data_IF_883549657420
#
_entry.id   IF_883549657420
#
_cell.length_a   1.000
_cell.length_b   1.000
_cell.length_c   1.000
_cell.angle_alpha   90.00
_cell.angle_beta   90.00
_cell.angle_gamma   90.00
#
_symmetry.space_group_name_H-M   'P 1'
#
loop_
_entity.id
_entity.type
_entity.pdbx_description
1 polymer ?
#
# COMPACT_ATOMS: atom_id res chain seq x y z
N UNK A 1 13.26 -2.04 -21.56
CA UNK A 1 12.27 -3.31 -21.63
C UNK A 1 11.13 -2.55 -21.48
N UNK A 2 9.79 -3.96 -21.78
CA UNK A 2 8.78 -3.09 -22.15
C UNK A 2 8.02 -2.83 -20.88
N UNK A 3 7.14 -1.49 -21.43
CA UNK A 3 6.20 -0.98 -20.31
C UNK A 3 5.29 -2.05 -19.67
N UNK A 4 5.50 -1.64 -17.89
CA UNK A 4 4.65 -2.29 -17.30
C UNK A 4 3.35 -1.66 -16.56
N UNK A 5 2.71 -3.12 -16.37
CA UNK A 5 1.33 -1.91 -15.88
C UNK A 5 1.52 -2.22 -14.07
N UNK A 6 1.27 -1.56 -13.78
CA UNK A 6 1.72 -1.32 -12.01
C UNK A 6 0.29 -0.62 -11.51
N UNK A 7 -0.29 -1.32 -10.43
CA UNK A 7 -1.02 -0.69 -9.53
C UNK A 7 -0.34 -0.40 -8.21
N UNK A 8 -0.99 0.54 -7.55
CA UNK A 8 0.17 1.12 -6.29
C UNK A 8 -1.53 1.04 -5.72
N UNK A 9 -1.48 0.28 -4.52
CA UNK A 9 -2.54 0.45 -3.50
C UNK A 9 -2.29 0.86 -2.04
N UNK A 10 -2.63 2.50 -1.14
CA UNK A 10 -2.28 2.50 -0.40
C UNK A 10 -3.17 4.47 -0.66
N UNK A 11 -2.00 5.33 0.57
CA UNK A 11 -3.01 6.45 0.86
C UNK A 11 -2.40 7.11 -0.50
N UNK A 12 -2.59 8.39 -1.22
CA UNK A 12 -2.86 9.26 -2.05
C UNK A 12 -3.29 10.15 -2.22
N UNK A 13 -2.86 11.53 -2.79
CA UNK A 13 -3.92 12.13 -2.72
C UNK A 13 -5.09 12.49 -2.99
N UNK A 14 -6.30 13.19 -2.38
CA UNK A 14 -6.18 14.14 -1.88
C UNK A 14 -5.58 13.55 -0.21
N UNK A 15 -5.40 12.60 0.16
CA UNK A 15 -4.62 12.60 1.99
C UNK A 15 -3.35 13.00 1.74
N UNK A 16 -2.86 13.57 2.86
CA UNK A 16 -1.63 13.97 3.29
C UNK A 16 -0.82 13.16 4.35
N UNK A 17 0.64 13.96 3.85
CA UNK A 17 1.53 13.22 4.79
C UNK A 17 2.48 12.26 4.42
N UNK A 18 3.53 11.71 5.06
CA UNK A 18 4.61 11.25 4.55
C UNK A 18 4.43 10.03 3.95
N UNK A 19 3.43 9.23 3.98
CA UNK A 19 2.75 7.67 3.73
C UNK A 19 2.21 8.56 2.23
N UNK A 20 1.09 9.23 1.84
CA UNK A 20 0.83 9.83 0.50
C UNK A 20 1.62 10.25 -0.08
N UNK A 21 2.62 10.93 0.28
CA UNK A 21 3.86 11.77 -0.44
C UNK A 21 4.42 11.10 -0.85
N UNK A 22 4.81 9.77 -0.48
CA UNK A 22 6.04 8.56 -0.85
C UNK A 22 4.93 7.96 -2.00
N UNK A 23 4.09 7.38 -1.77
CA UNK A 23 2.90 6.79 -2.71
C UNK A 23 2.94 8.07 -4.66
N UNK A 24 2.26 9.19 -4.27
CA UNK A 24 2.73 9.95 -5.11
C UNK A 24 3.45 9.96 -5.48
N UNK A 25 4.95 10.17 -5.03
CA UNK A 25 6.20 10.50 -5.87
C UNK A 25 6.91 8.59 -6.61
N UNK A 26 6.34 7.75 -5.84
CA UNK A 26 6.42 6.59 -6.38
C UNK A 26 5.82 6.11 -7.85
N UNK A 27 4.60 6.12 -7.84
CA UNK A 27 3.59 6.61 -8.94
C UNK A 27 3.98 7.75 -9.97
N UNK A 28 4.92 9.07 -9.73
CA UNK A 28 5.38 9.80 -10.57
C UNK A 28 6.49 8.85 -11.74
N UNK A 29 7.36 8.12 -10.21
CA UNK A 29 8.36 7.55 -10.79
C UNK A 29 8.52 6.52 -11.55
N UNK A 30 7.34 5.51 -11.82
CA UNK A 30 7.37 4.49 -12.50
C UNK A 30 6.17 5.48 -13.35
N UNK A 31 5.45 6.39 -13.83
CA UNK A 31 5.43 6.58 -15.17
C UNK A 31 6.86 7.21 -15.95
N UNK A 32 7.69 8.37 -14.94
CA UNK A 32 8.94 8.93 -15.63
C UNK A 32 9.26 7.17 -16.36
N UNK A 33 9.25 6.24 -15.88
CA UNK A 33 10.19 4.66 -16.24
C UNK A 33 9.04 4.69 -17.96
N UNK A 34 7.95 5.52 -17.97
CA UNK A 34 7.06 4.72 -19.24
C UNK A 34 6.31 4.00 -18.67
N UNK A 35 5.88 3.28 -17.67
CA UNK A 35 5.07 2.51 -17.13
C UNK A 35 3.73 3.33 -17.15
N UNK A 36 2.84 2.30 -17.53
CA UNK A 36 1.36 1.97 -16.95
C UNK A 36 0.92 1.98 -15.78
N UNK A 37 0.77 3.37 -15.13
CA UNK A 37 0.73 3.48 -13.36
C UNK A 37 -0.68 3.98 -12.80
N UNK A 38 -1.58 3.50 -11.85
CA UNK A 38 -2.37 4.04 -11.08
C UNK A 38 -2.43 3.44 -9.81
N UNK A 39 -2.99 4.25 -9.13
CA UNK A 39 -3.26 4.05 -7.89
C UNK A 39 -4.20 4.55 -7.18
N UNK A 40 -4.30 2.94 -6.09
CA UNK A 40 -6.09 3.16 -5.28
C UNK A 40 -5.73 3.19 -4.27
N UNK A 41 -6.55 4.35 -3.47
CA UNK A 41 -6.59 5.26 -2.95
C UNK A 41 -7.79 4.81 -1.74
N UNK A 42 -7.88 5.57 -0.81
CA UNK A 42 -8.88 5.58 0.07
C UNK A 42 -9.83 6.04 -0.15
N UNK A 43 -11.26 5.22 -0.53
CA UNK A 43 -12.66 6.64 -0.02
C UNK A 43 -12.86 6.39 1.24
N UNK A 44 -12.19 5.80 2.68
CA UNK A 44 -12.60 5.53 3.52
C UNK A 44 -11.74 5.23 4.21
N UNK A 45 -10.58 5.84 4.78
CA UNK A 45 -9.11 5.23 5.52
C UNK A 45 -9.51 4.89 7.13
N UNK A 46 -9.60 5.47 7.90
CA UNK A 46 -9.99 5.29 8.88
C UNK A 46 -11.47 6.02 9.05
N UNK A 47 -12.20 4.79 10.30
CA UNK A 47 -13.80 5.43 10.70
C UNK A 47 -13.36 6.87 11.75
N UNK A 48 -14.29 7.77 11.91
CA UNK A 48 -14.09 9.37 12.21
C UNK A 48 -13.98 8.82 14.00
N UNK A 49 -14.37 7.79 14.71
CA UNK A 49 -14.31 7.68 15.85
C UNK A 49 -12.62 7.00 16.11
N UNK A 50 -11.74 6.70 14.92
CA UNK A 50 -9.89 6.54 15.22
C UNK A 50 -9.52 7.73 14.78
N UNK A 51 -10.17 8.72 14.43
CA UNK A 51 -9.24 9.98 13.87
C UNK A 51 -10.32 11.15 14.22
N UNK A 52 -10.19 11.22 15.91
CA UNK A 52 -11.29 12.63 15.61
C UNK A 52 -10.30 13.40 15.62
N UNK A 53 -10.60 14.91 14.68
CA UNK A 53 -10.70 15.87 14.58
C UNK A 53 -9.66 16.75 13.34
N UNK A 54 -8.89 16.01 12.66
CA UNK A 54 -8.37 17.18 11.78
C UNK A 54 -8.22 16.23 10.44
N UNK A 55 -8.75 17.39 9.25
CA UNK A 55 -8.83 17.13 8.05
C UNK A 55 -7.64 16.01 7.61
N UNK A 56 -7.34 14.79 7.09
CA UNK A 56 -6.70 13.80 6.27
C UNK A 56 -6.25 14.15 5.06
N UNK A 57 -6.92 15.24 4.75
CA UNK A 57 -6.81 15.40 3.19
C UNK A 57 -6.18 17.06 2.89
N UNK A 58 -5.34 17.44 2.39
CA UNK A 58 -4.60 19.01 1.55
C UNK A 58 -5.58 18.90 0.38
N UNK A 59 -5.08 20.53 0.14
CA UNK A 59 -6.30 20.91 -0.67
C UNK A 59 -4.85 21.73 -2.17
N UNK A 60 -3.69 20.69 -2.10
CA UNK A 60 -3.37 20.64 -3.29
C UNK A 60 -3.40 20.10 -4.79
N UNK A 61 -3.13 20.62 -5.34
CA UNK A 61 -3.36 19.61 -6.72
C UNK A 61 -3.09 18.42 -6.82
N UNK A 62 -3.59 17.16 -7.52
CA UNK A 62 -3.12 16.00 -7.83
C UNK A 62 -2.01 16.15 -8.53
N UNK A 63 -1.18 15.39 -8.35
CA UNK A 63 0.23 14.85 -8.85
C UNK A 63 -0.12 14.63 -10.55
N UNK A 64 0.98 15.47 -11.46
CA UNK A 64 0.10 15.73 -12.89
C UNK A 64 0.53 14.25 -13.55
N UNK A 65 -0.47 13.92 -14.40
CA UNK A 65 -0.75 12.78 -15.01
C UNK A 65 -0.63 11.25 -14.42
N UNK A 66 -0.53 10.88 -12.83
CA UNK A 66 -0.71 10.01 -11.98
C UNK A 66 -2.54 9.82 -12.47
N UNK A 67 -2.78 8.73 -12.58
CA UNK A 67 -4.17 8.30 -12.26
C UNK A 67 -4.79 7.67 -10.89
N UNK A 68 -5.64 8.39 -10.12
CA UNK A 68 -5.44 7.90 -8.61
C UNK A 68 -7.21 7.99 -8.61
N UNK A 69 -7.50 6.41 -8.00
CA UNK A 69 -8.95 6.17 -8.11
C UNK A 69 -9.20 6.10 -6.51
N UNK A 70 -10.36 6.97 -5.87
CA UNK A 70 -10.30 6.62 -4.66
C UNK A 70 -11.37 5.74 -4.36
N UNK A 71 -11.10 4.45 -4.39
CA UNK A 71 -11.82 3.45 -4.11
C UNK A 71 -11.99 2.45 -2.75
N UNK A 72 -11.02 2.17 -2.17
CA UNK A 72 -11.19 1.30 -0.98
C UNK A 72 -11.70 2.12 0.08
N UNK A 73 -13.04 1.39 0.77
CA UNK A 73 -12.97 1.80 1.82
C UNK A 73 -12.84 0.16 2.76
N UNK A 74 -11.70 1.08 4.16
CA UNK A 74 -10.75 0.07 5.04
C UNK A 74 -12.03 -1.02 5.80
N UNK A 75 -13.20 -1.03 6.16
CA UNK A 75 -13.76 -1.66 6.73
C UNK A 75 -15.34 -2.75 6.18
N UNK A 76 -14.91 -2.12 5.09
CA UNK A 76 -16.16 -2.80 4.23
C UNK A 76 -15.78 -3.96 3.48
N UNK A 77 -15.74 -5.21 3.69
CA UNK A 77 -15.50 -6.13 3.08
C UNK A 77 -16.43 -6.41 1.70
N UNK A 78 -16.98 -6.08 1.42
CA UNK A 78 -17.89 -5.98 0.17
C UNK A 78 -17.32 -5.14 -0.75
N UNK A 79 -17.00 -3.90 -0.23
CA UNK A 79 -16.26 -3.28 -1.35
C UNK A 79 -14.61 -3.70 -1.96
N UNK A 80 -14.05 -4.22 -0.53
CA UNK A 80 -12.87 -4.79 -1.07
C UNK A 80 -12.83 -5.96 -1.92
N UNK A 81 -14.00 -6.90 -2.25
CA UNK A 81 -14.21 -7.68 -3.16
C UNK A 81 -14.27 -6.61 -4.39
N UNK A 82 -15.18 -6.29 -4.09
CA UNK A 82 -15.04 -4.88 -5.62
C UNK A 82 -14.17 -3.98 -6.17
N UNK A 83 -13.01 -4.06 -5.34
CA UNK A 83 -12.00 -3.37 -5.63
C UNK A 83 -11.17 -4.50 -6.12
N UNK A 84 -10.80 -5.40 -5.63
CA UNK A 84 -10.15 -6.63 -6.11
C UNK A 84 -10.42 -7.21 -7.36
N UNK A 85 -11.54 -7.08 -8.03
CA UNK A 85 -12.61 -7.27 -8.88
C UNK A 85 -11.92 -5.97 -10.38
N UNK A 86 -12.28 -5.35 -9.45
CA UNK A 86 -12.02 -3.93 -10.68
C UNK A 86 -10.36 -4.05 -10.88
N UNK A 87 -9.37 -4.51 -10.06
CA UNK A 87 -7.55 -4.62 -10.46
C UNK A 87 -7.28 -5.47 -11.16
N UNK A 88 -8.03 -6.64 -10.85
CA UNK A 88 -7.90 -7.95 -12.00
C UNK A 88 -8.41 -8.03 -13.69
N UNK A 89 -9.40 -7.00 -13.42
CA UNK A 89 -9.70 -5.99 -14.63
C UNK A 89 -8.99 -5.75 -15.40
N UNK A 90 -8.42 -4.83 -14.56
CA UNK A 90 -7.20 -3.94 -15.22
C UNK A 90 -5.76 -4.90 -15.46
N UNK A 91 -5.59 -5.78 -15.21
CA UNK A 91 -4.88 -6.91 -15.44
C UNK A 91 -3.35 -6.57 -15.42
N UNK A 92 -3.40 -5.60 -14.42
CA UNK A 92 -1.69 -5.08 -14.05
C UNK A 92 -0.42 -6.30 -13.67
N UNK A 93 0.51 -6.10 -14.20
CA UNK A 93 1.95 -7.15 -13.72
C UNK A 93 2.13 -7.33 -12.13
N UNK A 94 1.85 -5.94 -11.72
CA UNK A 94 2.95 -5.92 -10.33
C UNK A 94 1.29 -5.09 -9.75
N UNK A 95 1.29 -5.23 -8.48
CA UNK A 95 0.30 -5.07 -7.54
C UNK A 95 1.62 -4.45 -6.48
N UNK A 96 2.01 -3.06 -6.20
CA UNK A 96 2.65 -2.91 -5.20
C UNK A 96 1.28 -2.34 -4.18
N UNK A 97 2.01 -2.86 -2.46
CA UNK A 97 0.69 -2.42 -1.34
C UNK A 97 1.36 -1.44 -0.38
N UNK A 98 0.87 -0.42 0.06
CA UNK A 98 1.93 -0.11 0.92
C UNK A 98 1.07 -0.50 2.18
N UNK A 99 1.84 -0.98 3.31
CA UNK A 99 1.16 -1.28 4.77
C UNK A 99 2.28 -0.47 5.83
N UNK A 100 1.07 -0.21 7.14
CA UNK A 100 1.97 0.62 7.57
C UNK A 100 1.21 0.17 9.42
N UNK A 101 0.42 -0.36 9.54
CA UNK A 101 -0.09 -1.21 10.62
C UNK A 101 -1.23 -2.04 10.63
N UNK A 102 -1.28 -2.72 11.67
CA UNK A 102 -2.15 -4.09 11.53
C UNK A 102 -3.54 -3.90 11.20
N UNK A 103 -4.35 -2.87 11.70
CA UNK A 103 -5.74 -2.23 11.23
C UNK A 103 -6.06 -2.47 9.75
N UNK A 104 -4.73 -2.43 9.19
CA UNK A 104 -5.18 -1.99 7.69
C UNK A 104 -5.18 -3.59 7.22
N UNK A 105 -4.90 -4.47 7.96
CA UNK A 105 -4.05 -5.89 7.02
C UNK A 105 -5.40 -6.53 6.53
N UNK A 106 -6.23 -6.67 7.39
CA UNK A 106 -7.75 -7.28 6.77
C UNK A 106 -8.52 -7.12 5.59
N UNK A 107 -8.50 -5.44 5.04
CA UNK A 107 -8.50 -5.31 3.97
C UNK A 107 -7.48 -5.38 3.13
N UNK A 108 -6.33 -4.83 3.08
CA UNK A 108 -5.48 -5.03 2.28
C UNK A 108 -4.98 -6.71 2.33
N UNK A 109 -4.76 -7.50 3.25
CA UNK A 109 -4.89 -8.95 2.95
C UNK A 109 -5.80 -9.51 2.00
N UNK A 110 -6.89 -9.30 2.42
CA UNK A 110 -8.03 -9.85 1.64
C UNK A 110 -8.15 -9.16 0.10
N UNK A 111 -7.84 -7.72 -0.10
CA UNK A 111 -7.57 -7.12 -1.17
C UNK A 111 -6.77 -8.53 -2.07
N UNK A 112 -5.36 -8.45 -1.46
CA UNK A 112 -3.94 -9.35 -1.88
C UNK A 112 -4.40 -10.83 -2.04
N UNK A 113 -5.16 -11.21 -1.50
CA UNK A 113 -5.58 -12.67 -1.84
C UNK A 113 -6.52 -12.90 -3.08
N UNK A 114 -7.27 -12.50 -3.20
CA UNK A 114 -8.03 -12.03 -4.27
C UNK A 114 -7.77 -11.71 -6.16
N UNK A 115 -6.77 -11.05 -5.60
CA UNK A 115 -6.19 -11.09 -6.85
C UNK A 115 -5.46 -12.33 -7.73
N UNK A 116 -5.48 -11.87 -8.82
CA UNK A 116 -5.26 -13.29 -9.94
C UNK A 116 -3.49 -13.61 -9.79
N UNK A 117 -3.25 -15.25 -9.09
CA UNK A 117 -2.14 -15.61 -9.22
C UNK A 117 -1.32 -15.28 -10.82
N UNK A 118 -1.47 -14.67 -11.51
CA UNK A 118 -0.43 -14.13 -12.29
C UNK A 118 0.25 -12.85 -12.28
N UNK A 119 -0.67 -12.10 -11.16
CA UNK A 119 -0.19 -10.65 -10.11
C UNK A 119 0.86 -10.94 -9.35
N UNK A 120 1.93 -9.93 -9.47
CA UNK A 120 2.95 -9.86 -8.29
C UNK A 120 2.28 -9.09 -7.59
N UNK A 121 2.64 -9.35 -6.14
CA UNK A 121 2.43 -8.56 -5.33
C UNK A 121 3.66 -8.52 -4.72
N UNK A 122 3.67 -6.93 -4.48
CA UNK A 122 5.08 -6.38 -3.67
C UNK A 122 4.20 -5.49 -2.40
N UNK A 123 4.78 -5.77 -1.20
CA UNK A 123 4.39 -5.11 -0.30
C UNK A 123 5.72 -4.07 0.38
N UNK A 124 5.54 -2.63 0.16
CA UNK A 124 6.16 -2.17 0.86
C UNK A 124 5.91 -1.43 2.61
N UNK A 125 6.66 -1.85 3.66
CA UNK A 125 6.19 -1.81 4.77
C UNK A 125 7.07 -0.88 5.30
N UNK A 126 6.03 -0.01 6.15
CA UNK A 126 6.79 0.78 7.10
C UNK A 126 6.55 0.53 8.43
N UNK A 127 6.08 0.09 9.06
CA UNK A 127 5.98 -0.47 10.13
C UNK A 127 5.07 -1.64 10.26
N UNK A 128 5.58 -2.91 10.88
CA UNK A 128 5.03 -3.94 11.36
C UNK A 128 4.54 -4.55 12.47
N UNK A 129 5.24 -3.95 13.20
CA UNK A 129 5.19 -4.29 14.39
C UNK A 129 4.96 -2.65 15.61
N UNK A 130 3.84 -2.76 16.03
CA UNK A 130 3.49 -1.41 16.70
C UNK A 130 3.99 -1.25 17.51
N UNK A 131 4.33 0.10 17.98
CA UNK A 131 4.61 0.44 19.30
C UNK A 131 3.93 -0.06 20.51
N UNK A 132 2.82 0.50 20.72
CA UNK A 132 1.69 -0.30 21.46
C UNK A 132 0.96 -1.37 20.93
N UNK A 133 1.42 -2.91 21.46
CA UNK A 133 1.57 -3.95 20.79
C UNK A 133 -0.31 -3.96 21.22
N UNK A 134 -1.61 -4.49 20.50
CA UNK A 134 -2.91 -4.85 20.78
C UNK A 134 -2.89 -6.79 20.11
N UNK A 135 -3.69 -7.12 21.58
CA UNK A 135 -3.82 -8.53 21.30
C UNK A 135 -4.61 -8.83 19.32
N UNK A 136 -4.23 -9.54 19.38
CA UNK A 136 -4.03 -10.04 17.56
C UNK A 136 -3.37 -9.33 16.52
N UNK A 137 -2.51 -7.98 16.72
CA UNK A 137 -1.62 -7.76 15.88
C UNK A 137 -1.13 -8.54 15.03
N UNK A 138 -0.36 -9.21 15.55
CA UNK A 138 0.73 -10.36 15.53
C UNK A 138 -0.37 -11.31 14.07
N UNK A 139 -1.14 -11.79 14.52
CA UNK A 139 -2.39 -12.65 13.32
C UNK A 139 -2.89 -11.41 12.14
N UNK A 140 -3.14 -10.76 12.32
CA UNK A 140 -3.47 -9.41 11.58
C UNK A 140 -2.21 -9.25 10.75
N UNK A 141 -1.20 -8.85 10.63
CA UNK A 141 0.07 -8.51 10.12
C UNK A 141 1.09 -10.00 9.68
N UNK A 142 0.67 -11.18 10.03
CA UNK A 142 0.43 -12.24 9.30
C UNK A 142 -0.20 -12.70 8.73
N UNK A 143 -1.65 -12.62 8.18
CA UNK A 143 -2.46 -12.39 7.62
C UNK A 143 -1.99 -11.59 6.60
N UNK A 144 -1.82 -10.35 6.67
CA UNK A 144 -1.67 -9.31 5.15
C UNK A 144 -0.31 -10.17 4.86
N UNK A 145 0.92 -10.44 5.60
CA UNK A 145 2.14 -10.44 5.16
C UNK A 145 2.23 -11.88 4.48
N UNK A 146 1.52 -13.15 4.52
CA UNK A 146 1.07 -14.67 3.53
C UNK A 146 0.68 -14.30 2.63
N UNK A 147 0.20 -13.11 2.20
CA UNK A 147 -0.92 -12.74 0.97
C UNK A 147 0.07 -11.86 -0.01
N UNK A 148 1.55 -11.80 0.07
CA UNK A 148 2.17 -10.81 -0.77
C UNK A 148 3.54 -11.68 -1.24
N UNK A 149 3.84 -11.26 -1.97
CA UNK A 149 5.11 -12.46 -3.07
C UNK A 149 6.48 -11.92 -2.61
N UNK A 150 6.52 -10.80 -2.45
CA UNK A 150 8.09 -10.06 -1.84
C UNK A 150 7.68 -8.82 -1.43
N UNK A 151 8.77 -8.06 -0.68
CA UNK A 151 8.46 -6.95 0.51
C UNK A 151 9.85 -6.10 0.18
N UNK A 152 9.54 -4.84 0.18
CA UNK A 152 10.95 -3.79 0.54
C UNK A 152 10.37 -2.83 1.95
N UNK A 153 11.59 -2.85 2.53
CA UNK A 153 11.77 -2.58 3.90
C UNK A 153 12.33 -0.78 4.00
N UNK A 154 11.80 0.45 4.61
CA UNK A 154 12.85 1.41 4.18
C UNK A 154 13.09 1.64 5.35
N UNK A 155 13.26 0.90 6.50
CA UNK A 155 14.32 0.76 7.83
C UNK A 155 14.79 -0.71 7.87
N UNK A 156 15.51 -0.78 8.30
CA UNK A 156 16.74 -1.97 8.98
C UNK A 156 15.91 -2.67 10.19
N UNK A 157 15.20 -1.77 10.71
CA UNK A 157 14.67 -2.71 12.01
C UNK A 157 13.10 -3.40 11.65
N UNK A 158 12.63 -2.33 10.66
CA UNK A 158 11.32 -3.47 9.93
C UNK A 158 11.79 -4.46 8.90
N UNK A 159 12.81 -4.57 8.41
CA UNK A 159 13.59 -5.71 8.02
C UNK A 159 13.52 -7.05 8.53
N UNK A 160 14.14 -7.01 10.20
CA UNK A 160 14.47 -7.59 11.15
C UNK A 160 13.00 -8.06 11.52
N UNK A 161 12.04 -7.11 11.73
CA UNK A 161 10.56 -7.77 12.22
C UNK A 161 9.92 -8.07 10.94
N UNK A 162 10.10 -8.09 9.92
CA UNK A 162 9.27 -9.12 8.81
C UNK A 162 9.92 -10.17 9.22
N UNK A 163 10.86 -10.50 9.87
CA UNK A 163 11.93 -12.47 9.61
C UNK A 163 10.60 -13.07 10.76
N UNK A 164 9.95 -12.40 11.19
CA UNK A 164 9.40 -13.28 12.41
C UNK A 164 8.51 -13.35 12.11
N UNK A 165 7.41 -13.09 10.63
CA UNK A 165 6.63 -13.25 10.11
C UNK A 165 6.42 -14.29 8.77
N UNK A 166 8.27 -14.15 7.84
CA UNK A 166 7.97 -14.84 6.72
C UNK A 166 9.79 -15.37 6.62
N UNK A 167 10.01 -16.52 6.62
CA UNK A 167 11.37 -16.93 5.98
C UNK A 167 11.54 -16.22 4.18
N UNK A 168 10.60 -15.39 3.42
CA UNK A 168 10.65 -15.33 2.55
C UNK A 168 12.47 -15.16 2.09
N UNK A 169 13.32 -15.07 1.11
CA UNK A 169 14.85 -14.88 0.58
C UNK A 169 14.24 -13.29 -0.48
N UNK A 170 12.69 -13.17 -0.70
CA UNK A 170 11.89 -12.24 -1.51
C UNK A 170 11.49 -10.84 -0.92
N UNK A 171 13.07 -10.35 -0.04
CA UNK A 171 12.60 -9.12 0.44
C UNK A 171 13.90 -8.48 0.64
N UNK A 172 13.94 -6.82 0.75
CA UNK A 172 15.15 -5.89 0.40
C UNK A 172 14.51 -4.97 1.16
N UNK A 173 15.49 -4.45 1.94
CA UNK A 173 16.17 -2.96 2.49
C UNK A 173 16.62 -1.87 1.82
N UNK A 174 15.62 -0.38 1.56
CA UNK A 174 16.07 0.28 0.66
C UNK A 174 16.31 1.86 1.96
N UNK A 175 17.09 2.24 2.30
CA UNK A 175 16.53 3.34 3.20
C UNK A 175 15.93 4.68 2.42
N UNK A 176 15.07 5.12 2.93
CA UNK A 176 14.27 6.30 3.01
C UNK A 176 14.19 7.03 2.19
N UNK A 177 13.96 7.44 0.86
CA UNK A 177 14.79 8.34 -0.20
C UNK A 177 14.75 9.74 0.58
N UNK A 178 15.56 10.56 0.65
CA UNK A 178 15.83 12.05 0.57
C UNK A 178 14.81 12.73 -0.53
N UNK A 179 13.61 13.56 -0.06
CA UNK A 179 12.91 14.40 -0.68
C UNK A 179 13.53 16.02 -0.47
N UNK A 180 13.91 15.88 -1.78
CA UNK A 180 14.70 16.90 -2.26
C UNK A 180 13.58 18.25 -2.32
N UNK A 181 12.18 18.51 -1.79
CA UNK A 181 10.71 19.12 -2.34
C UNK A 181 11.00 19.44 -0.31
N UNK A 182 11.34 20.97 -0.27
CA UNK A 182 11.48 21.85 1.23
C UNK A 182 11.18 22.70 0.56
#
# INVERSE_FOLDING_TARGET
MSAKKVIIIGPAHPYRGGIANFNNSLAKAFKDNKDDVQVYSFKLQYPSFLFPGKTQYEESEPPEGVKIKSAINSINPFNWINVARSINDEKPDYVVIRYWLPFMAPCLGFIARVLHSNIKILAITDNIIPHEKRFGDYYLTKFFISSCDAFLTLSASVLEDLEIFTKTTKKIFIPHPIYDTF
#
